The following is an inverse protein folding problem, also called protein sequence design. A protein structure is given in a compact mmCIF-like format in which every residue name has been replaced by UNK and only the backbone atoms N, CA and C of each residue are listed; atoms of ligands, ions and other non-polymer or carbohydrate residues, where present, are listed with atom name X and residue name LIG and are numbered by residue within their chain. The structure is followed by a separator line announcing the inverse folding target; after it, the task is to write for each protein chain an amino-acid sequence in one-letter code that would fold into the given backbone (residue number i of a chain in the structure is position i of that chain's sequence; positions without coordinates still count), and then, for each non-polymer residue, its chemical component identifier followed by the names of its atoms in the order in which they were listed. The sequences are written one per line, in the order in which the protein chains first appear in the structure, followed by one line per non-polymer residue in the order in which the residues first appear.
data_IF_920162543244
#
_entry.id   IF_920162543244
#
_cell.length_a   1.000
_cell.length_b   1.000
_cell.length_c   1.000
_cell.angle_alpha   90.00
_cell.angle_beta   90.00
_cell.angle_gamma   90.00
#
_symmetry.space_group_name_H-M   'P 1'
#
loop_
_entity.id
_entity.type
_entity.pdbx_description
1 polymer ?
#
# COMPACT_ATOMS: atom_id res chain seq x y z
N UNK A 1 17.22 -3.65 16.72
CA UNK A 1 16.92 -4.52 17.11
C UNK A 1 16.28 -5.36 15.97
N UNK A 2 15.52 -5.02 14.95
CA UNK A 2 14.46 -5.88 13.81
C UNK A 2 16.23 -6.59 13.04
N UNK A 3 16.97 -6.18 12.89
CA UNK A 3 18.06 -6.61 12.32
C UNK A 3 18.76 -7.47 12.68
N UNK A 4 18.83 -7.56 14.17
CA UNK A 4 19.85 -8.67 15.14
C UNK A 4 19.31 -9.92 15.25
N UNK A 5 17.94 -9.35 15.83
CA UNK A 5 16.95 -10.78 16.16
C UNK A 5 16.08 -11.31 15.16
N UNK A 6 15.21 -11.01 14.46
CA UNK A 6 14.15 -10.91 12.81
C UNK A 6 14.83 -11.83 11.84
N UNK A 7 15.86 -11.17 11.14
CA UNK A 7 17.01 -11.39 10.28
C UNK A 7 17.45 -12.48 10.05
N UNK A 8 18.39 -13.59 10.57
CA UNK A 8 18.26 -14.89 10.78
C UNK A 8 17.69 -15.83 11.19
N UNK A 9 16.59 -15.67 11.79
CA UNK A 9 15.25 -16.51 11.84
C UNK A 9 14.41 -16.14 10.60
N UNK A 10 13.98 -14.84 10.26
CA UNK A 10 12.86 -14.82 9.00
C UNK A 10 14.16 -15.57 7.78
N UNK A 11 15.30 -15.84 7.93
CA UNK A 11 16.09 -16.27 6.44
C UNK A 11 16.01 -17.58 6.45
N UNK A 12 15.46 -18.50 7.34
CA UNK A 12 15.36 -19.48 7.43
C UNK A 12 13.67 -20.04 7.66
N UNK A 13 13.10 -18.89 7.65
CA UNK A 13 11.27 -19.48 7.41
C UNK A 13 11.23 -18.90 6.26
N UNK A 14 11.91 -17.95 5.11
CA UNK A 14 11.50 -17.55 4.41
C UNK A 14 11.85 -18.89 3.05
N UNK A 15 12.56 -20.29 3.72
CA UNK A 15 13.30 -21.11 2.69
C UNK A 15 11.61 -22.35 3.15
N UNK A 16 10.73 -22.02 4.03
CA UNK A 16 9.94 -22.92 4.20
C UNK A 16 8.66 -22.67 3.71
N UNK A 17 8.50 -21.01 2.99
CA UNK A 17 7.49 -20.83 2.07
C UNK A 17 7.40 -20.41 0.93
N UNK A 18 6.41 -21.92 -0.13
CA UNK A 18 6.24 -22.02 -1.11
C UNK A 18 5.48 -21.16 -1.32
N UNK A 19 5.37 -20.60 -2.21
CA UNK A 19 4.43 -19.48 -3.61
C UNK A 19 4.39 -19.62 -4.69
N UNK A 20 3.44 -19.53 -5.45
CA UNK A 20 3.11 -19.63 -6.38
C UNK A 20 4.34 -18.63 -7.46
N UNK A 21 4.75 -18.97 -8.55
CA UNK A 21 5.21 -18.40 -9.27
C UNK A 21 4.57 -17.25 -10.01
N UNK A 22 3.56 -16.69 -10.24
CA UNK A 22 2.82 -15.49 -10.17
C UNK A 22 2.58 -15.19 -9.31
N UNK A 23 1.71 -15.55 -8.03
CA UNK A 23 1.64 -14.76 -6.83
C UNK A 23 3.20 -13.94 -6.54
N UNK A 24 4.37 -14.32 -6.61
CA UNK A 24 5.86 -14.27 -6.40
C UNK A 24 5.90 -12.93 -7.38
N UNK A 25 5.80 -12.93 -8.31
CA UNK A 25 6.54 -12.28 -9.36
C UNK A 25 5.52 -10.69 -9.03
N UNK A 26 4.15 -10.93 -9.00
CA UNK A 26 3.46 -9.75 -8.95
C UNK A 26 3.71 -9.54 -7.54
N UNK A 27 4.24 -9.84 -6.23
CA UNK A 27 4.42 -9.42 -5.16
C UNK A 27 5.88 -8.94 -5.28
N UNK A 28 6.64 -9.59 -5.87
CA UNK A 28 7.99 -8.90 -6.23
C UNK A 28 7.85 -7.47 -7.03
N UNK A 29 7.18 -7.61 -7.71
CA UNK A 29 6.61 -5.99 -8.00
C UNK A 29 6.18 -4.80 -7.48
N UNK A 30 5.20 -5.38 -6.50
CA UNK A 30 4.94 -4.34 -5.83
C UNK A 30 5.52 -4.04 -4.51
N UNK A 31 6.50 -5.17 -4.26
CA UNK A 31 7.25 -4.85 -2.94
C UNK A 31 8.57 -3.90 -3.87
N UNK A 32 9.05 -3.41 -4.97
CA UNK A 32 9.81 -2.47 -5.64
C UNK A 32 9.31 -1.47 -6.21
N UNK A 33 8.37 -1.60 -6.59
CA UNK A 33 7.17 -0.10 -6.41
C UNK A 33 7.27 0.53 -5.45
N UNK A 34 6.99 -0.07 -3.83
CA UNK A 34 6.76 0.38 -2.52
C UNK A 34 8.22 0.82 -2.09
N UNK A 35 9.66 0.61 -3.21
CA UNK A 35 10.84 0.94 -2.64
C UNK A 35 11.84 0.06 -1.80
N UNK A 36 11.00 -1.80 -1.74
CA UNK A 36 11.66 -2.67 -0.61
C UNK A 36 11.96 -3.55 -1.73
N UNK A 37 13.47 -3.59 -1.60
CA UNK A 37 14.38 -4.49 -2.13
C UNK A 37 14.76 -5.90 -1.34
N UNK A 38 13.23 -6.43 -0.80
CA UNK A 38 13.35 -7.13 -0.46
C UNK A 38 12.12 -8.80 -1.52
N UNK A 39 12.86 -10.13 -0.89
CA UNK A 39 11.98 -11.26 -1.62
C UNK A 39 10.89 -11.63 -0.95
N UNK A 40 9.62 -11.48 -1.22
CA UNK A 40 8.71 -11.80 -1.32
C UNK A 40 8.37 -12.53 0.11
N UNK A 41 9.07 -13.89 0.26
CA UNK A 41 9.31 -14.84 0.89
C UNK A 41 9.83 -14.42 2.30
N UNK A 42 10.80 -13.53 2.04
CA UNK A 42 11.44 -12.60 3.15
C UNK A 42 10.38 -11.63 4.09
N UNK A 43 9.82 -10.98 3.00
CA UNK A 43 8.06 -10.18 3.73
C UNK A 43 7.63 -10.74 4.47
N UNK A 44 7.11 -11.94 4.10
CA UNK A 44 6.08 -13.17 4.99
C UNK A 44 7.08 -13.47 5.98
N UNK A 45 7.83 -14.20 6.10
CA UNK A 45 8.64 -14.92 7.10
C UNK A 45 8.92 -13.66 8.25
N UNK A 46 9.45 -12.30 7.63
CA UNK A 46 9.40 -11.56 9.14
C UNK A 46 7.92 -10.99 9.72
N UNK A 47 6.71 -11.10 8.90
CA UNK A 47 5.77 -11.23 9.59
C UNK A 47 5.59 -12.01 10.45
N UNK A 48 5.22 -13.20 9.79
CA UNK A 48 5.31 -14.59 11.09
C UNK A 48 6.78 -14.39 12.17
N UNK A 49 7.82 -13.83 12.18
CA UNK A 49 8.65 -13.76 13.03
C UNK A 49 8.37 -13.25 14.01
N UNK A 50 7.81 -11.82 13.68
CA UNK A 50 7.28 -10.89 14.56
C UNK A 50 6.05 -11.44 15.38
N UNK A 51 5.41 -11.75 14.58
CA UNK A 51 4.27 -12.61 15.74
C UNK A 51 4.16 -13.42 16.75
N UNK A 52 5.40 -14.81 16.40
CA UNK A 52 5.62 -15.42 16.96
C UNK A 52 6.35 -15.22 18.18
N UNK A 53 7.93 -14.05 17.79
CA UNK A 53 8.01 -12.86 19.25
C UNK A 53 6.89 -12.78 20.20
N UNK A 54 5.54 -11.99 19.85
CA UNK A 54 5.12 -11.50 21.01
C UNK A 54 4.32 -12.84 21.51
N UNK A 55 4.05 -13.95 20.79
CA UNK A 55 3.49 -15.66 21.05
C UNK A 55 4.63 -15.50 22.47
N UNK A 56 5.23 -16.03 21.93
CA UNK A 56 6.50 -16.49 23.01
C UNK A 56 6.84 -15.54 24.20
N UNK A 57 6.77 -14.67 24.14
CA UNK A 57 6.75 -13.15 25.16
C UNK A 57 5.46 -13.27 25.90
N UNK A 58 3.91 -13.58 25.27
CA UNK A 58 3.23 -14.00 26.28
C UNK A 58 2.90 -15.26 27.20
N UNK A 59 3.54 -16.16 26.40
CA UNK A 59 3.86 -17.91 26.88
C UNK A 59 4.48 -17.30 28.33
N UNK A 60 5.23 -16.29 28.42
CA UNK A 60 6.13 -16.31 29.95
C UNK A 60 5.28 -15.67 30.94
N UNK A 61 4.17 -15.11 30.27
CA UNK A 61 3.06 -14.44 31.58
C UNK A 61 2.34 -16.00 32.20
N UNK A 62 2.54 -17.16 31.65
CA UNK A 62 1.44 -18.40 32.15
C UNK A 62 2.86 -18.72 33.06
N UNK A 63 3.82 -18.37 32.88
CA UNK A 63 4.88 -18.94 34.17
C UNK A 63 5.10 -18.37 35.14
N UNK A 64 4.17 -17.12 35.12
CA UNK A 64 3.77 -16.01 36.44
C UNK A 64 2.60 -16.47 36.82
N UNK A 65 2.00 -17.12 36.42
CA UNK A 65 0.60 -17.31 36.85
C UNK A 65 -0.59 -16.50 36.38
N UNK A 66 -0.22 -15.94 35.06
CA UNK A 66 -1.07 -14.73 34.67
C UNK A 66 -1.81 -15.32 33.26
N UNK A 67 -2.71 -16.28 33.00
CA UNK A 67 -3.22 -16.88 31.76
C UNK A 67 -3.78 -16.21 30.66
N UNK A 68 -4.63 -14.99 31.44
CA UNK A 68 -5.12 -14.37 30.99
C UNK A 68 -3.93 -13.39 29.80
N UNK A 69 -2.96 -12.77 30.13
CA UNK A 69 -2.10 -12.37 29.74
C UNK A 69 -1.79 -12.93 28.02
N UNK A 70 -1.22 -14.13 28.04
CA UNK A 70 -1.57 -14.81 27.17
C UNK A 70 -2.54 -14.82 26.05
N UNK A 71 -3.68 -15.15 26.88
CA UNK A 71 -4.63 -15.12 25.51
C UNK A 71 -5.03 -13.59 24.63
N UNK A 72 -4.15 -12.33 25.53
CA UNK A 72 -4.03 -11.17 24.69
C UNK A 72 -3.54 -11.36 23.74
N UNK A 73 -2.04 -11.75 24.24
CA UNK A 73 -0.89 -11.82 23.56
C UNK A 73 -1.06 -12.45 22.30
N UNK A 74 -2.33 -13.67 21.87
CA UNK A 74 -2.21 -14.46 21.05
C UNK A 74 -3.28 -13.70 20.14
N UNK A 75 -4.29 -13.00 20.40
CA UNK A 75 -5.08 -11.96 19.93
C UNK A 75 -4.34 -10.81 19.08
N UNK A 76 -3.26 -10.12 19.94
CA UNK A 76 -2.51 -9.10 19.51
C UNK A 76 -1.93 -9.72 18.42
N UNK A 77 -0.78 -10.88 18.43
CA UNK A 77 -0.14 -11.67 17.42
C UNK A 77 -1.00 -11.49 15.97
N UNK A 78 -1.91 -12.23 16.17
CA UNK A 78 -2.89 -12.31 14.85
C UNK A 78 -2.94 -10.49 14.22
N UNK A 79 -3.57 -9.85 15.29
CA UNK A 79 -3.70 -8.78 14.56
C UNK A 79 -2.31 -7.70 13.90
N UNK A 80 -1.31 -8.00 14.67
CA UNK A 80 0.00 -7.72 13.97
C UNK A 80 0.52 -8.52 12.88
N UNK A 81 0.60 -9.83 12.88
CA UNK A 81 0.42 -10.49 11.58
C UNK A 81 -0.32 -9.72 10.39
N UNK A 82 -1.37 -9.51 10.51
CA UNK A 82 -2.49 -8.87 9.40
C UNK A 82 -1.60 -7.88 8.90
N UNK A 83 -1.98 -6.66 9.84
CA UNK A 83 -1.25 -5.30 9.55
C UNK A 83 -0.53 -5.49 8.91
N UNK A 84 0.41 -6.00 8.89
CA UNK A 84 2.22 -6.43 8.46
C UNK A 84 2.16 -6.84 7.64
N UNK A 85 1.03 -8.02 7.32
CA UNK A 85 0.98 -8.12 5.67
C UNK A 85 0.29 -7.30 4.62
N UNK A 86 -0.76 -6.28 5.38
CA UNK A 86 -1.75 -4.89 5.02
C UNK A 86 -0.40 -3.68 4.30
N UNK A 87 0.49 -4.22 5.14
CA UNK A 87 1.57 -2.55 4.77
C UNK A 87 1.98 -1.91 3.37
N UNK A 88 2.27 -3.52 3.14
CA UNK A 88 2.47 -2.97 1.42
C UNK A 88 1.47 -2.60 0.52
N UNK A 89 0.36 -2.87 0.67
CA UNK A 89 -0.87 -2.97 -0.16
C UNK A 89 -1.34 -1.41 0.25
N UNK A 90 -1.62 -1.50 1.70
CA UNK A 90 -2.06 0.49 2.08
C UNK A 90 -1.07 0.98 1.09
N UNK A 91 0.43 0.64 1.59
CA UNK A 91 1.52 1.60 0.51
C UNK A 91 1.08 1.94 -1.02
N UNK A 92 0.80 0.76 -1.91
CA UNK A 92 0.49 1.02 -2.85
C UNK A 92 -0.82 1.55 -3.44
N UNK A 93 -1.90 1.63 -2.46
CA UNK A 93 -2.97 2.27 -2.32
C UNK A 93 -2.66 3.78 -2.67
N UNK A 94 -2.04 4.15 -1.37
CA UNK A 94 -1.68 5.38 -1.57
C UNK A 94 -0.94 5.80 -2.99
N UNK A 95 -0.17 5.42 -2.91
CA UNK A 95 1.03 5.74 -4.62
C UNK A 95 -0.07 5.61 -5.26
N UNK A 96 -1.03 4.53 -5.68
CA UNK A 96 -2.12 4.75 -6.44
C UNK A 96 -2.64 6.26 -6.69
N UNK A 97 -3.48 6.22 -5.38
CA UNK A 97 -4.52 7.76 -5.11
C UNK A 97 -3.27 8.82 -5.29
N UNK A 98 -2.22 9.06 -5.31
CA UNK A 98 -1.60 10.34 -5.17
C UNK A 98 -0.95 9.81 -6.80
N UNK A 99 -0.86 9.22 -7.73
CA UNK A 99 -0.56 8.59 -9.60
C UNK A 99 -2.27 9.43 -9.46
N UNK A 100 -3.22 9.09 -9.24
CA UNK A 100 -4.76 9.50 -9.89
C UNK A 100 -4.90 10.55 -9.71
N UNK A 101 -4.46 11.57 -8.27
CA UNK A 101 -4.52 12.42 -8.05
C UNK A 101 -3.88 13.93 -8.98
N UNK A 102 -2.22 13.29 -9.44
CA UNK A 102 -1.56 13.94 -10.74
C UNK A 102 -1.99 13.86 -11.85
N UNK A 103 -2.91 12.88 -12.11
CA UNK A 103 -3.14 12.55 -13.54
C UNK A 103 -3.33 13.72 -13.99
N UNK A 104 -4.35 14.30 -13.70
CA UNK A 104 -4.94 15.81 -14.59
C UNK A 104 -3.83 16.85 -15.14
N UNK A 105 -3.04 16.70 -14.27
CA UNK A 105 -1.56 17.53 -14.26
C UNK A 105 -0.95 17.20 -15.72
N UNK A 106 -0.48 15.65 -15.76
CA UNK A 106 -0.57 15.05 -17.25
C UNK A 106 -1.20 15.10 -18.24
N UNK A 107 -2.09 15.03 -18.10
CA UNK A 107 -3.18 15.02 -19.27
C UNK A 107 -2.74 16.23 -20.37
N UNK A 108 -3.27 17.57 -19.16
CA UNK A 108 -3.16 19.07 -19.26
C UNK A 108 -1.69 19.22 -20.31
N UNK A 109 -0.38 18.88 -19.29
CA UNK A 109 0.79 18.65 -20.26
C UNK A 109 1.02 18.50 -21.34
N UNK A 110 0.42 17.15 -21.71
CA UNK A 110 0.36 16.05 -23.06
C UNK A 110 -0.35 17.33 -23.84
N UNK A 111 -1.73 17.40 -23.45
CA UNK A 111 -2.53 18.45 -24.64
C UNK A 111 -1.88 19.29 -25.23
N UNK A 112 -1.33 20.26 -23.99
CA UNK A 112 -0.31 21.65 -24.76
C UNK A 112 0.73 20.99 -25.88
N UNK A 113 1.17 19.81 -25.34
CA UNK A 113 2.57 19.87 -26.14
C UNK A 113 2.58 18.88 -27.43
N UNK A 114 1.23 18.28 -27.87
CA UNK A 114 0.85 17.65 -29.00
C UNK A 114 0.76 18.43 -30.05
N UNK A 115 0.14 19.63 -29.67
CA UNK A 115 -0.06 20.52 -30.84
C UNK A 115 1.28 20.84 -31.13
N UNK A 116 2.23 20.56 -30.90
CA UNK A 116 4.35 21.29 -31.13
C UNK A 116 4.67 20.04 -31.56
N UNK A 117 4.38 18.85 -32.43
CA UNK A 117 5.45 17.93 -33.11
C UNK A 117 6.24 17.36 -32.28
N UNK A 118 5.87 17.39 -30.67
CA UNK A 118 7.00 17.11 -29.65
C UNK A 118 6.76 15.49 -29.75
N UNK A 119 7.78 14.88 -29.27
CA UNK A 119 7.81 13.17 -29.36
C UNK A 119 7.69 13.24 -28.00
N UNK A 120 6.52 11.80 -27.74
CA UNK A 120 6.17 11.33 -26.47
C UNK A 120 7.41 11.42 -25.39
N UNK A 121 8.27 10.74 -25.81
CA UNK A 121 9.52 10.97 -24.57
C UNK A 121 9.42 11.95 -24.20
N UNK A 122 9.56 13.04 -24.42
CA UNK A 122 10.36 14.40 -24.41
C UNK A 122 9.09 15.15 -23.28
N UNK A 123 7.85 15.04 -23.77
CA UNK A 123 6.25 14.94 -23.06
C UNK A 123 6.33 14.41 -21.84
N UNK A 124 7.31 13.26 -21.57
CA UNK A 124 6.78 12.51 -20.30
C UNK A 124 7.94 13.03 -19.44
N UNK A 125 9.02 13.33 -20.14
CA UNK A 125 10.10 13.94 -19.54
C UNK A 125 10.46 15.32 -18.88
N UNK A 126 9.06 15.71 -19.62
CA UNK A 126 8.93 17.19 -18.90
C UNK A 126 8.02 17.04 -17.55
N UNK A 127 7.31 16.40 -17.86
CA UNK A 127 5.84 15.86 -17.23
C UNK A 127 6.79 15.36 -15.71
N UNK A 128 7.86 14.66 -15.78
CA UNK A 128 8.50 13.41 -14.47
C UNK A 128 8.77 14.87 -13.55
N UNK A 129 9.54 15.98 -14.00
CA UNK A 129 10.03 17.29 -13.20
C UNK A 129 9.11 17.33 -12.70
N UNK A 130 7.82 17.44 -13.10
CA UNK A 130 6.60 18.46 -12.22
C UNK A 130 5.92 16.87 -11.25
N UNK A 131 5.89 15.43 -11.72
CA UNK A 131 5.44 14.51 -11.18
C UNK A 131 5.54 14.48 -9.77
N UNK A 132 4.38 14.10 -8.98
CA UNK A 132 4.73 13.55 -7.50
C UNK A 132 5.87 12.61 -7.12
N UNK A 133 6.56 12.76 -6.57
CA UNK A 133 7.61 11.43 -5.52
C UNK A 133 6.79 10.06 -6.06
N UNK A 134 5.74 9.70 -5.41
CA UNK A 134 5.28 8.35 -5.90
C UNK A 134 5.33 8.04 -7.44
N UNK A 135 5.27 8.97 -8.13
CA UNK A 135 5.21 8.81 -9.73
C UNK A 135 6.21 8.29 -10.49
N UNK A 136 7.40 9.27 -9.69
CA UNK A 136 8.81 9.30 -10.56
C UNK A 136 9.30 8.18 -10.84
N UNK A 137 9.17 6.82 -10.01
CA UNK A 137 9.73 5.97 -10.12
C UNK A 137 9.00 4.73 -11.18
N UNK A 138 7.51 4.78 -11.54
CA UNK A 138 6.81 4.41 -12.37
C UNK A 138 6.91 5.10 -13.98
N UNK A 139 7.32 6.49 -13.65
CA UNK A 139 7.78 7.16 -15.15
C UNK A 139 8.91 6.99 -15.32
N UNK A 140 10.07 7.27 -14.86
CA UNK A 140 11.49 6.76 -15.06
C UNK A 140 11.44 4.99 -16.07
N UNK A 141 10.53 4.17 -15.36
CA UNK A 141 10.39 3.33 -16.25
C UNK A 141 10.31 3.42 -17.63
N UNK A 142 8.73 4.16 -17.61
CA UNK A 142 8.05 4.52 -18.76
C UNK A 142 9.09 5.07 -19.79
N UNK A 143 9.63 5.81 -19.23
CA UNK A 143 10.76 6.66 -20.13
C UNK A 143 12.24 5.76 -20.99
N UNK A 144 12.59 4.69 -19.74
CA UNK A 144 13.50 3.50 -20.57
C UNK A 144 12.59 2.74 -21.20
N UNK A 145 11.64 2.42 -21.09
CA UNK A 145 10.75 1.64 -22.02
C UNK A 145 10.42 2.29 -23.47
N UNK A 146 10.30 3.30 -23.39
CA UNK A 146 10.14 4.20 -24.49
C UNK A 146 11.25 4.65 -25.10
N UNK A 147 12.62 4.55 -24.75
CA UNK A 147 14.51 4.32 -25.39
C UNK A 147 14.51 3.16 -25.81
N UNK A 148 13.88 2.35 -25.66
CA UNK A 148 13.88 0.47 -25.69
C UNK A 148 13.42 -0.22 -26.47
N UNK A 149 11.94 0.26 -26.96
CA UNK A 149 11.22 -0.63 -26.85
C UNK A 149 10.18 0.52 -28.21
N UNK A 150 9.29 -0.25 -29.07
CA UNK A 150 7.91 0.38 -29.33
C UNK A 150 7.03 1.93 -28.01
N UNK A 151 6.96 2.96 -28.94
CA UNK A 151 6.17 3.58 -27.95
C UNK A 151 4.63 2.56 -27.56
N UNK A 152 3.72 1.88 -28.53
CA UNK A 152 2.97 1.30 -28.06
C UNK A 152 3.24 0.03 -27.08
N UNK A 153 4.33 -1.01 -27.05
CA UNK A 153 4.70 -1.30 -26.09
C UNK A 153 4.84 -1.12 -24.86
N UNK A 154 6.07 0.21 -25.11
CA UNK A 154 5.73 1.16 -23.45
C UNK A 154 4.74 1.17 -22.64
N UNK A 155 3.87 1.87 -23.58
CA UNK A 155 2.55 2.36 -22.76
C UNK A 155 1.86 1.45 -22.71
N UNK A 156 2.03 0.16 -23.07
CA UNK A 156 1.15 -1.26 -23.07
C UNK A 156 1.70 -1.70 -21.60
N UNK A 157 2.76 -1.89 -21.45
CA UNK A 157 3.69 -2.10 -20.28
C UNK A 157 3.16 -1.12 -19.16
N UNK A 158 3.36 -0.21 -19.46
CA UNK A 158 3.18 1.36 -18.06
C UNK A 158 1.94 1.10 -17.75
N UNK A 159 0.75 0.68 -18.39
CA UNK A 159 -0.49 0.77 -18.06
C UNK A 159 -1.04 -0.59 -17.01
N UNK A 160 -0.60 -1.59 -17.60
CA UNK A 160 -0.27 -3.04 -17.30
C UNK A 160 0.51 -2.82 -15.53
N UNK A 161 1.68 -2.86 -15.22
CA UNK A 161 1.99 -2.59 -14.37
C UNK A 161 1.96 -1.32 -13.06
N UNK A 162 1.29 -0.60 -13.70
CA UNK A 162 0.65 0.49 -12.78
C UNK A 162 -0.98 0.06 -12.29
N UNK A 163 -1.25 -0.53 -13.15
CA UNK A 163 -3.23 -1.13 -12.94
C UNK A 163 -3.54 0.01 -12.19
N UNK A 164 -3.93 0.77 -12.85
CA UNK A 164 -4.77 2.03 -12.35
C UNK A 164 -5.60 2.59 -13.19
N UNK A 165 -6.94 2.07 -12.89
CA UNK A 165 -7.52 2.06 -14.50
C UNK A 165 -7.79 3.93 -15.07
N UNK A 166 -7.67 4.74 -14.56
CA UNK A 166 -7.93 6.29 -14.75
C UNK A 166 -6.73 6.40 -15.26
N UNK A 167 -5.41 5.90 -15.66
CA UNK A 167 -4.21 5.99 -16.09
C UNK A 167 -4.13 5.16 -17.39
N UNK A 168 -5.09 4.18 -16.87
CA UNK A 168 -5.09 3.01 -18.80
C UNK A 168 -5.96 3.56 -19.45
N UNK A 169 -6.77 4.15 -19.19
CA UNK A 169 -7.64 5.28 -19.80
C UNK A 169 -6.94 6.00 -20.56
N UNK A 170 -6.21 7.08 -19.85
CA UNK A 170 -5.48 8.04 -20.73
C UNK A 170 -4.10 7.41 -21.29
N UNK A 171 -3.50 5.99 -21.27
CA UNK A 171 -2.87 5.63 -22.13
C UNK A 171 -3.53 5.12 -23.52
N UNK A 172 -4.84 4.50 -23.48
CA UNK A 172 -5.45 4.37 -24.19
C UNK A 172 -5.71 5.63 -25.44
N UNK A 173 -6.23 6.75 -24.19
CA UNK A 173 -6.33 7.82 -25.20
C UNK A 173 -4.64 8.22 -26.22
N UNK A 174 -3.68 8.02 -25.72
CA UNK A 174 -2.32 8.42 -25.83
C UNK A 174 -1.90 7.08 -27.23
N UNK A 175 -2.52 5.83 -27.15
CA UNK A 175 -2.65 4.78 -28.15
C UNK A 175 -2.98 5.44 -29.42
N UNK A 176 -4.55 5.62 -29.43
CA UNK A 176 -4.69 6.28 -30.38
C UNK A 176 -4.50 7.37 -31.66
N UNK A 177 -3.94 8.53 -30.21
CA UNK A 177 -2.82 9.64 -30.88
C UNK A 177 -2.08 9.09 -31.69
N UNK A 178 -0.93 7.36 -31.29
CA UNK A 178 0.02 7.69 -31.91
C UNK A 178 -0.53 6.42 -33.36
N UNK A 179 -2.14 6.35 -33.49
CA UNK A 179 -2.45 5.70 -34.23
C UNK A 179 -2.79 6.52 -35.49
N UNK A 180 -2.75 7.79 -34.97
CA UNK A 180 -3.17 8.86 -36.17
C UNK A 180 -4.88 9.65 -35.51
N UNK A 181 -5.78 8.82 -34.52
CA UNK A 181 -7.07 9.03 -34.47
C UNK A 181 -7.18 10.46 -33.57
N UNK A 182 -7.94 11.36 -34.04
CA UNK A 182 -8.62 12.46 -33.30
C UNK A 182 -9.33 12.56 -32.11
N UNK A 183 -8.02 12.50 -30.81
CA UNK A 183 -8.12 12.22 -29.72
C UNK A 183 -8.64 13.60 -29.08
N UNK A 184 -8.37 14.43 -29.56
CA UNK A 184 -9.01 16.17 -28.81
C UNK A 184 -10.30 16.08 -27.75
N UNK A 185 -11.32 15.21 -28.83
CA UNK A 185 -12.44 15.47 -28.03
C UNK A 185 -12.16 14.20 -26.71
N UNK A 186 -11.18 13.27 -26.93
CA UNK A 186 -11.38 11.91 -25.71
C UNK A 186 -10.53 12.63 -24.62
N UNK A 187 -9.68 13.63 -24.75
CA UNK A 187 -9.01 14.17 -24.06
C UNK A 187 -9.92 15.57 -22.94
N UNK A 188 -10.28 16.10 -23.65
CA UNK A 188 -11.17 17.03 -22.97
C UNK A 188 -12.17 16.77 -22.08
N UNK A 189 -12.83 15.45 -22.54
CA UNK A 189 -13.59 14.76 -21.90
C UNK A 189 -12.93 13.84 -20.89
N UNK A 190 -11.55 13.40 -20.81
CA UNK A 190 -11.09 13.25 -19.65
C UNK A 190 -10.41 14.11 -19.12
N UNK A 191 -9.99 15.17 -19.30
CA UNK A 191 -9.89 16.46 -18.03
C UNK A 191 -10.78 16.36 -17.28
N UNK A 192 -12.26 17.13 -17.64
CA UNK A 192 -13.22 16.84 -17.17
C UNK A 192 -14.01 15.49 -16.18
N UNK A 193 -13.79 14.42 -16.61
CA UNK A 193 -13.73 13.68 -15.40
C UNK A 193 -12.99 13.33 -14.11
N UNK A 194 -11.53 13.87 -14.60
CA UNK A 194 -10.36 13.83 -13.21
C UNK A 194 -10.90 15.43 -12.65
N UNK A 195 -11.78 16.16 -13.18
CA UNK A 195 -11.99 17.11 -12.32
C UNK A 195 -12.67 16.59 -11.65
N UNK A 196 -13.96 16.09 -11.67
CA UNK A 196 -14.27 15.43 -10.75
C UNK A 196 -14.42 14.89 -9.88
N UNK A 197 -13.36 13.72 -9.87
CA UNK A 197 -12.53 13.00 -9.18
C UNK A 197 -11.81 13.83 -8.29
N UNK A 198 -10.95 15.03 -9.02
CA UNK A 198 -10.48 15.60 -7.80
C UNK A 198 -11.64 16.81 -6.96
N UNK A 199 -12.54 17.19 -7.25
CA UNK A 199 -13.58 17.55 -6.28
C UNK A 199 -14.26 16.45 -5.37
N UNK A 200 -14.18 15.62 -5.66
CA UNK A 200 -15.23 14.54 -4.67
C UNK A 200 -13.99 14.32 -3.70
N UNK A 201 -12.87 13.31 -4.33
CA UNK A 201 -11.65 13.65 -3.03
C UNK A 201 -11.09 14.94 -2.05
N UNK A 202 -11.80 15.73 -2.57
CA UNK A 202 -10.94 17.24 -1.94
C UNK A 202 -12.65 16.87 -0.62
N UNK A 203 -13.68 16.78 -0.99
CA UNK A 203 -14.44 16.35 -0.08
C UNK A 203 -14.80 15.43 0.71
N UNK A 204 -14.25 14.37 0.26
CA UNK A 204 -13.89 13.02 0.96
C UNK A 204 -12.63 13.41 2.23
N UNK A 205 -11.81 14.50 2.37
CA UNK A 205 -10.91 14.63 2.98
C UNK A 205 -11.24 15.46 4.39
N UNK A 206 -12.32 16.61 3.43
CA UNK A 206 -12.96 17.19 4.42
C UNK A 206 -14.00 16.57 5.27
N UNK A 207 -14.81 15.42 5.14
CA UNK A 207 -15.72 14.59 5.78
C UNK A 207 -14.77 13.41 6.72
N UNK A 208 -13.50 13.39 5.86
CA UNK A 208 -13.13 12.20 6.92
C UNK A 208 -12.61 12.75 8.39
N UNK A 209 -13.10 12.27 9.50
CA UNK A 209 -11.99 12.08 10.69
C UNK A 209 -10.57 12.12 10.55
N UNK A 210 -9.66 12.58 10.79
CA UNK A 210 -8.17 12.72 10.86
C UNK A 210 -8.24 11.21 11.93
N UNK A 211 -7.07 10.39 11.07
CA UNK A 211 -6.51 9.31 11.43
C UNK A 211 -6.38 8.93 13.27
N UNK A 212 -6.20 10.40 13.40
CA UNK A 212 -5.61 10.37 14.91
C UNK A 212 -6.23 10.41 15.71
N UNK A 213 -7.55 11.09 15.35
CA UNK A 213 -8.89 11.15 16.40
C UNK A 213 -9.37 9.69 16.19
N UNK A 214 -9.43 8.79 14.87
CA UNK A 214 -10.08 7.57 15.27
C UNK A 214 -9.06 6.64 15.96
N UNK A 215 -7.51 6.85 16.15
CA UNK A 215 -6.95 6.02 17.04
C UNK A 215 -7.33 6.41 18.63
N UNK A 216 -7.34 7.63 18.78
CA UNK A 216 -7.59 8.19 20.16
C UNK A 216 -9.25 7.61 20.26
N UNK A 217 -10.49 7.72 19.97
CA UNK A 217 -11.28 7.44 20.09
C UNK A 217 -11.55 5.55 20.08
N UNK A 218 -10.57 4.69 19.64
CA UNK A 218 -10.10 3.55 19.91
C UNK A 218 -9.42 3.58 21.01
N UNK A 219 -8.14 3.98 21.05
CA UNK A 219 -8.03 3.26 22.54
C UNK A 219 -8.46 3.51 23.79
N UNK A 220 -9.13 5.02 23.33
CA UNK A 220 -10.03 5.36 24.84
C UNK A 220 -11.29 4.58 24.90
N UNK A 221 -11.69 4.18 24.28
CA UNK A 221 -12.76 2.37 23.92
C UNK A 221 -11.81 1.48 24.67
N UNK A 222 -10.92 1.03 24.05
CA UNK A 222 -10.47 -0.29 25.25
C UNK A 222 -9.79 -0.06 26.44
N UNK A 223 -9.53 1.39 26.71
CA UNK A 223 -9.02 1.42 28.15
C UNK A 223 -10.71 1.76 28.86
N UNK A 224 -11.17 2.27 28.33
CA UNK A 224 -12.89 2.08 28.94
C UNK A 224 -13.13 0.36 29.21
N UNK A 225 -13.26 -0.13 28.75
CA UNK A 225 -13.69 -1.64 28.34
C UNK A 225 -12.57 -2.61 29.67
N UNK A 226 -11.10 -2.10 29.54
CA UNK A 226 -10.04 -2.87 30.39
C UNK A 226 -10.58 -2.15 31.87
N UNK A 227 -10.92 -1.35 32.59
CA UNK A 227 -11.28 -0.33 33.51
C UNK A 227 -12.98 -1.05 34.42
N UNK A 228 -13.44 -1.51 33.41
CA UNK A 228 -15.02 -1.85 33.22
C UNK A 228 -15.46 -3.48 33.73
N UNK A 229 -13.72 -4.04 33.20
CA UNK A 229 -13.58 -5.85 33.44
C UNK A 229 -12.73 -6.23 34.63
N UNK A 230 -12.09 -5.02 35.00
CA UNK A 230 -11.20 -5.35 36.15
C UNK A 230 -11.75 -5.58 37.48
N UNK A 231 -13.14 -4.62 38.00
CA UNK A 231 -13.67 -5.09 39.19
C UNK A 231 -14.51 -6.49 38.89
N UNK A 232 -15.05 -6.64 38.07
CA UNK A 232 -15.40 -8.32 37.83
C UNK A 232 -14.55 -9.06 37.92
N UNK A 233 -13.24 -9.21 37.35
CA UNK A 233 -12.37 -9.94 37.30
C UNK A 233 -11.69 -10.39 39.01
N UNK A 234 -11.81 -9.29 39.83
CA UNK A 234 -11.50 -9.27 41.47
C UNK A 234 -12.31 -9.86 42.17
N UNK A 235 -13.45 -9.32 41.84
CA UNK A 235 -14.69 -9.93 42.80
C UNK A 235 -15.08 -11.47 42.30
N UNK A 236 -14.13 -11.82 41.48
CA UNK A 236 -14.79 -13.57 40.57
C UNK A 236 -13.46 -14.15 41.27
N UNK A 237 -12.36 -13.51 41.54
CA UNK A 237 -11.07 -14.10 42.03
C UNK A 237 -11.48 -13.96 43.83
N UNK A 238 -11.37 -13.25 44.27
CA UNK A 238 -11.85 -12.94 45.64
C UNK A 238 -13.03 -13.86 46.17
N UNK A 239 -14.34 -14.16 45.25
CA UNK A 239 -15.07 -15.44 45.51
C UNK A 239 -14.50 -16.88 45.87
N UNK A 240 -13.82 -17.01 44.67
CA UNK A 240 -13.09 -18.59 44.73
C UNK A 240 -12.10 -18.90 45.75
N UNK A 241 -11.53 -17.54 46.13
CA UNK A 241 -10.44 -17.25 47.66
C UNK A 241 -11.23 -18.03 49.17
N UNK A 242 -12.65 -17.19 48.87
CA UNK A 242 -13.37 -17.80 50.12
C UNK A 242 -13.96 -19.04 50.37
N UNK A 243 -14.06 -20.42 49.04
CA UNK A 243 -14.27 -20.96 49.11
C UNK A 243 -13.04 -22.24 49.81
N UNK A 244 -11.88 -21.89 49.55
CA UNK A 244 -11.00 -22.94 50.11
C UNK A 244 -10.49 -22.52 52.00
#
# INVERSE_FOLDING_TARGET
LKEFFVDPISKVFSKFIKMDRIAREKKRKDLLRVGMDITPEKYYADAIVISLWIVCLGALFILIGFPLFFAISVILSFALFFNNIEVVNKKINFINQAITRDLPKFVMIYDHARGDNVQLVDIIEKYRQAACEEFQYDLDLLIVDLKTSSEEAALISFSERTNIQELSNFVNILLGSIKGDDVSTAIKLTEREMEVIRREEKNRKILALPDKVRMAIVATGVMAAIVAVTPIIMDTVKGISMFK
#
